data_IF_425965233661
#
_entry.id   IF_425965233661
#
_cell.length_a   1.000
_cell.length_b   1.000
_cell.length_c   1.000
_cell.angle_alpha   90.00
_cell.angle_beta   90.00
_cell.angle_gamma   90.00
#
_symmetry.space_group_name_H-M   'P 1'
#
loop_
_entity.id
_entity.type
_entity.pdbx_description
1 polymer ?
#
# COMPACT_ATOMS: atom_id res chain seq x y z
N UNK A 1 -0.98 -7.83 19.23
CA UNK A 1 -0.61 -7.78 17.98
C UNK A 1 -2.04 -7.70 17.20
N UNK A 2 -2.87 -7.08 16.70
CA UNK A 2 -3.55 -7.23 15.16
C UNK A 2 -2.81 -7.71 14.47
N UNK A 3 -3.71 -7.67 13.35
CA UNK A 3 -3.30 -8.14 11.72
C UNK A 3 -4.22 -7.79 11.11
N UNK A 4 -3.61 -6.76 10.41
CA UNK A 4 -4.78 -5.84 9.82
C UNK A 4 -4.23 -5.84 8.28
N UNK A 5 -5.05 -6.29 7.50
CA UNK A 5 -5.10 -6.54 5.79
C UNK A 5 -5.87 -5.67 5.04
N UNK A 6 -5.57 -4.62 4.51
CA UNK A 6 -6.37 -4.18 3.53
C UNK A 6 -5.56 -4.03 1.90
N UNK A 7 -7.22 -3.55 0.94
CA UNK A 7 -6.99 -3.44 -0.39
C UNK A 7 -7.96 -2.41 -1.01
N UNK A 8 -7.70 -2.36 -2.36
CA UNK A 8 -8.49 -1.17 -2.72
C UNK A 8 -9.02 -1.78 -4.11
N UNK A 9 -10.31 -1.68 -4.45
CA UNK A 9 -10.83 -1.95 -5.93
C UNK A 9 -12.14 -0.67 -6.13
N UNK A 10 -12.29 -1.10 -7.40
CA UNK A 10 -12.66 -0.14 -8.28
C UNK A 10 -13.40 -0.68 -9.29
N UNK A 11 -14.74 -0.76 -9.68
CA UNK A 11 -15.32 -1.46 -10.89
C UNK A 11 -15.75 -3.16 -11.55
N UNK A 12 -14.59 -2.87 -12.44
CA UNK A 12 -14.22 -4.47 -12.36
C UNK A 12 -13.46 -5.20 -11.88
N UNK A 13 -12.42 -4.37 -10.37
CA UNK A 13 -11.65 -5.65 -10.14
C UNK A 13 -12.27 -5.91 -8.86
N UNK A 14 -13.47 -5.65 -8.19
CA UNK A 14 -14.57 -5.68 -7.12
C UNK A 14 -14.62 -7.09 -6.42
N UNK A 15 -14.70 -8.08 -7.85
CA UNK A 15 -14.25 -9.69 -7.47
C UNK A 15 -13.29 -10.05 -7.06
N UNK A 16 -12.10 -9.61 -7.84
CA UNK A 16 -10.79 -9.63 -7.21
C UNK A 16 -10.15 -9.51 -6.12
N UNK A 17 -11.08 -7.89 -5.85
CA UNK A 17 -10.89 -7.72 -4.22
C UNK A 17 -11.37 -8.95 -3.06
N UNK A 18 -13.03 -9.79 -3.42
CA UNK A 18 -13.38 -10.45 -2.61
C UNK A 18 -11.88 -11.54 -2.20
N UNK A 19 -11.70 -12.40 -3.71
CA UNK A 19 -11.25 -13.19 -3.21
C UNK A 19 -9.98 -12.71 -2.66
N UNK A 20 -9.16 -11.64 -2.94
CA UNK A 20 -7.85 -10.79 -2.32
C UNK A 20 -8.48 -11.13 -0.63
N UNK A 21 -9.33 -10.26 -0.44
CA UNK A 21 -10.20 -10.62 1.19
C UNK A 21 -10.49 -11.53 1.91
N UNK A 22 -11.23 -12.62 0.83
CA UNK A 22 -11.42 -14.06 1.59
C UNK A 22 -10.15 -14.73 1.77
N UNK A 23 -9.27 -14.80 0.98
CA UNK A 23 -7.87 -15.20 1.12
C UNK A 23 -7.04 -15.11 2.12
N UNK A 24 -6.92 -13.06 2.74
CA UNK A 24 -6.63 -12.65 3.93
C UNK A 24 -7.11 -12.93 4.84
N UNK A 25 -8.74 -13.62 5.36
CA UNK A 25 -9.66 -13.45 6.36
C UNK A 25 -8.80 -15.65 6.60
N UNK A 26 -9.12 -16.08 5.92
CA UNK A 26 -8.58 -17.76 5.71
C UNK A 26 -6.92 -17.72 6.53
N UNK A 27 -6.14 -16.87 6.01
CA UNK A 27 -4.87 -16.72 6.62
C UNK A 27 -4.36 -16.16 8.21
N UNK A 28 -5.19 -15.31 8.56
CA UNK A 28 -5.53 -15.31 9.88
C UNK A 28 -5.29 -13.96 10.30
N UNK A 29 -5.99 -13.05 9.04
CA UNK A 29 -5.78 -11.47 9.62
C UNK A 29 -7.16 -11.45 9.98
N UNK A 30 -6.93 -10.65 11.49
CA UNK A 30 -7.92 -10.19 12.60
C UNK A 30 -9.08 -9.21 11.84
N UNK A 31 -8.09 -8.36 10.81
CA UNK A 31 -9.17 -7.29 10.34
C UNK A 31 -8.76 -7.27 8.64
N UNK A 32 -10.02 -7.20 8.04
CA UNK A 32 -9.78 -7.13 6.78
C UNK A 32 -10.87 -5.84 6.05
N UNK A 33 -9.45 -5.36 5.64
CA UNK A 33 -10.66 -3.89 4.97
C UNK A 33 -10.82 -3.89 3.09
N UNK A 34 -11.96 -3.42 2.70
CA UNK A 34 -12.04 -3.55 1.22
C UNK A 34 -12.66 -2.35 1.09
N UNK A 35 -11.15 -1.71 0.60
CA UNK A 35 -11.93 -0.20 0.55
C UNK A 35 -12.22 0.06 -1.00
N UNK A 36 -13.29 0.93 -1.52
CA UNK A 36 -13.21 1.59 -2.32
C UNK A 36 -13.25 3.66 -2.59
N UNK A 37 -13.61 3.97 -3.74
CA UNK A 37 -13.94 5.25 -4.12
C UNK A 37 -14.59 5.87 -2.66
N UNK A 38 -16.18 5.11 -2.47
CA UNK A 38 -16.77 5.79 -1.65
C UNK A 38 -16.68 5.61 0.07
N UNK A 39 -14.88 5.23 0.44
CA UNK A 39 -14.68 5.00 1.93
C UNK A 39 -13.78 6.30 1.57
N UNK A 40 -13.74 7.05 0.61
CA UNK A 40 -13.00 8.59 0.89
C UNK A 40 -13.47 9.39 1.43
N UNK A 41 -12.85 10.38 2.54
CA UNK A 41 -13.80 11.40 3.30
C UNK A 41 -14.21 12.13 2.23
N UNK A 42 -15.22 13.07 2.45
CA UNK A 42 -15.10 13.92 1.82
C UNK A 42 -14.54 15.48 1.23
N UNK A 43 -14.15 15.57 2.40
CA UNK A 43 -13.23 16.74 1.74
C UNK A 43 -11.51 16.62 1.37
N UNK A 44 -11.42 15.24 2.16
CA UNK A 44 -10.18 14.74 0.87
C UNK A 44 -10.67 14.61 -0.38
N UNK A 45 -11.68 13.85 -0.71
CA UNK A 45 -12.27 14.19 -2.06
C UNK A 45 -12.48 15.09 -2.84
N UNK A 46 -12.81 15.93 -2.89
CA UNK A 46 -13.00 17.51 -2.97
C UNK A 46 -11.88 18.22 -2.85
N UNK A 47 -10.87 18.39 -2.46
CA UNK A 47 -9.39 18.56 -2.20
C UNK A 47 -8.58 18.28 -3.68
N UNK A 48 -8.96 16.76 -3.76
CA UNK A 48 -8.38 16.21 -4.75
C UNK A 48 -9.03 15.84 -5.77
N UNK A 49 -9.89 16.26 -6.21
CA UNK A 49 -10.55 15.87 -7.10
C UNK A 49 -10.09 15.79 -8.71
N UNK A 50 -9.55 16.49 -8.61
CA UNK A 50 -8.75 16.71 -10.14
C UNK A 50 -8.03 15.40 -10.27
N UNK A 51 -7.11 15.32 -9.17
CA UNK A 51 -6.43 13.88 -9.18
C UNK A 51 -7.56 12.34 -9.21
N UNK A 52 -8.47 12.27 -8.48
CA UNK A 52 -8.96 11.30 -8.10
C UNK A 52 -9.87 10.99 -9.26
N UNK A 53 -10.40 11.94 -9.98
CA UNK A 53 -11.12 11.43 -11.22
C UNK A 53 -10.56 11.38 -12.53
N UNK A 54 -9.42 11.21 -12.83
CA UNK A 54 -8.32 10.24 -13.56
C UNK A 54 -8.49 9.44 -13.56
N UNK A 55 -8.32 8.77 -14.73
CA UNK A 55 -9.28 6.94 -15.13
C UNK A 55 -7.76 6.18 -15.15
N UNK A 56 -6.21 6.84 -15.07
CA UNK A 56 -4.92 5.97 -14.95
C UNK A 56 -5.17 5.93 -13.24
N UNK A 57 -4.45 4.69 -13.21
CA UNK A 57 -4.93 3.71 -11.81
C UNK A 57 -5.83 4.57 -10.71
N UNK A 58 -7.32 4.62 -11.16
CA UNK A 58 -7.96 5.32 -10.60
C UNK A 58 -8.38 6.47 -9.69
N UNK A 59 -7.09 7.49 -10.28
CA UNK A 59 -6.65 9.00 -9.85
C UNK A 59 -5.31 8.42 -9.47
N UNK A 60 -4.60 8.19 -10.26
CA UNK A 60 -3.13 7.74 -10.09
C UNK A 60 -2.66 7.54 -8.42
N UNK A 61 -3.10 6.41 -8.47
CA UNK A 61 -3.18 5.97 -7.03
C UNK A 61 -2.79 6.47 -5.97
N UNK A 62 -3.74 7.75 -5.80
CA UNK A 62 -3.75 8.75 -4.68
C UNK A 62 -4.20 8.05 -3.36
N UNK A 63 -5.29 7.14 -3.78
CA UNK A 63 -6.26 6.27 -2.61
C UNK A 63 -5.60 5.43 -2.34
N UNK A 64 -3.83 5.32 -2.74
CA UNK A 64 -3.23 4.35 -1.76
C UNK A 64 -2.76 4.66 -0.56
N UNK A 65 -1.43 5.80 -0.59
CA UNK A 65 -1.13 6.61 0.60
C UNK A 65 -2.32 6.87 1.40
N UNK A 66 -3.47 7.35 0.98
CA UNK A 66 -4.42 7.56 1.88
C UNK A 66 -4.94 6.61 3.15
N UNK A 67 -5.30 5.56 2.01
CA UNK A 67 -5.61 4.36 3.14
C UNK A 67 -5.15 3.59 3.80
N UNK A 68 -3.63 3.52 3.51
CA UNK A 68 -2.58 3.26 4.12
C UNK A 68 -2.55 4.12 5.54
N UNK A 69 -2.65 5.25 5.25
CA UNK A 69 -2.38 6.55 6.74
C UNK A 69 -3.87 6.74 7.10
N UNK A 70 -4.81 6.19 6.47
CA UNK A 70 -6.22 6.39 7.46
C UNK A 70 -6.30 5.00 8.57
N UNK A 71 -5.80 3.38 7.70
CA UNK A 71 -5.72 2.46 8.40
C UNK A 71 -4.83 2.74 9.94
N UNK A 72 -3.70 3.56 9.79
CA UNK A 72 -2.52 3.65 10.45
C UNK A 72 -2.89 4.02 11.58
N UNK A 73 -3.54 5.62 11.38
CA UNK A 73 -4.25 6.52 12.64
C UNK A 73 -4.96 5.10 13.77
N UNK A 74 -5.64 4.41 13.19
CA UNK A 74 -6.70 3.68 14.06
C UNK A 74 -5.95 2.42 14.61
N UNK A 75 -5.16 2.05 14.32
CA UNK A 75 -3.92 1.10 14.67
C UNK A 75 -3.71 1.23 16.18
N UNK A 76 -3.35 0.19 17.13
CA UNK A 76 -2.21 0.65 18.48
C UNK A 76 -0.87 0.02 18.10
N UNK A 77 -0.54 0.49 18.73
CA UNK A 77 1.40 0.63 18.50
C UNK A 77 1.34 -0.83 18.66
N UNK A 78 2.69 -1.53 18.10
CA UNK A 78 2.72 -2.72 17.44
C UNK A 78 1.60 -3.86 16.68
N UNK A 79 0.97 -2.53 15.89
CA UNK A 79 0.18 -3.92 15.43
C UNK A 79 0.64 -3.77 13.61
N UNK A 80 0.03 -4.79 13.09
CA UNK A 80 0.94 -4.60 11.63
C UNK A 80 -0.49 -4.66 10.42
N UNK A 81 0.16 -3.92 9.65
CA UNK A 81 -0.50 -3.12 8.28
C UNK A 81 0.50 -4.33 7.84
N UNK A 82 -0.89 -4.98 6.75
CA UNK A 82 -0.56 -5.50 5.00
C UNK A 82 -1.36 -4.69 4.45
N UNK A 83 -0.87 -3.91 3.28
CA UNK A 83 -1.53 -4.03 2.02
C UNK A 83 -0.91 -4.83 0.64
N UNK A 84 -2.28 -5.34 0.14
CA UNK A 84 -1.91 -5.63 -1.13
C UNK A 84 -2.63 -5.11 -2.29
N UNK A 85 -2.19 -5.41 -3.70
CA UNK A 85 -2.90 -5.08 -4.78
C UNK A 85 -4.02 -6.01 -4.80
N UNK A 86 -5.64 -5.86 -4.96
CA UNK A 86 -6.84 -6.59 -5.24
C UNK A 86 -6.91 -7.48 -6.16
N UNK A 87 -5.65 -7.70 -7.13
CA UNK A 87 -5.52 -8.72 -7.92
C UNK A 87 -4.56 -10.11 -7.28
N UNK A 88 -3.72 -9.67 -6.17
CA UNK A 88 -3.43 -10.81 -5.20
C UNK A 88 -4.07 -11.70 -4.52
N UNK A 89 -4.28 -12.35 -4.18
CA UNK A 89 -4.43 -13.49 -3.12
C UNK A 89 -3.07 -13.93 -2.52
N UNK A 90 -3.54 -14.65 -1.22
CA UNK A 90 -2.68 -15.84 -0.27
C UNK A 90 -2.84 -16.96 -0.42
N UNK A 91 -1.89 -17.58 -1.29
CA UNK A 91 -1.44 -18.83 -1.40
C UNK A 91 -1.00 -19.56 0.02
N UNK A 92 0.09 -18.99 0.70
CA UNK A 92 0.29 -19.54 2.06
C UNK A 92 0.17 -18.33 3.38
N UNK A 93 0.46 -18.52 4.63
CA UNK A 93 0.13 -18.22 5.80
C UNK A 93 1.65 -17.02 5.88
N UNK A 94 1.23 -15.74 5.78
CA UNK A 94 2.19 -14.85 5.86
C UNK A 94 2.73 -14.75 7.01
N UNK A 95 3.17 -15.31 7.93
CA UNK A 95 3.64 -15.32 9.34
C UNK A 95 5.27 -15.17 9.20
N UNK A 96 5.82 -15.97 7.81
CA UNK A 96 7.49 -15.84 7.87
C UNK A 96 7.61 -14.12 7.81
N UNK A 97 7.01 -13.84 6.86
CA UNK A 97 7.23 -12.08 6.33
C UNK A 97 6.95 -11.30 8.02
N UNK A 98 5.72 -11.60 8.19
CA UNK A 98 5.75 -11.11 9.46
C UNK A 98 6.26 -11.08 10.54
N UNK A 99 7.27 -12.46 10.71
CA UNK A 99 8.38 -12.62 11.75
C UNK A 99 9.47 -12.07 11.49
N UNK A 100 9.70 -11.56 10.00
CA UNK A 100 10.58 -10.46 9.74
C UNK A 100 10.83 -9.54 9.97
N UNK A 101 9.46 -8.36 9.93
CA UNK A 101 9.00 -7.40 10.27
C UNK A 101 8.81 -7.02 11.65
N UNK A 102 8.62 -7.54 12.49
CA UNK A 102 9.01 -7.87 14.04
C UNK A 102 10.11 -7.94 14.45
N UNK A 103 11.05 -8.31 13.57
CA UNK A 103 12.56 -8.20 13.96
C UNK A 103 13.39 -6.83 13.43
N UNK A 104 12.67 -5.90 12.54
CA UNK A 104 13.27 -5.00 11.70
C UNK A 104 13.21 -3.99 12.91
N UNK A 105 13.59 -2.98 12.94
CA UNK A 105 14.06 -1.30 13.78
C UNK A 105 12.96 -0.72 12.93
N UNK A 106 13.09 -0.78 11.53
CA UNK A 106 12.16 0.35 10.87
C UNK A 106 10.58 0.04 11.25
N UNK A 107 10.68 -1.54 11.39
CA UNK A 107 9.00 -1.95 11.18
C UNK A 107 8.55 -1.74 10.29
N UNK A 108 9.06 -1.96 8.64
CA UNK A 108 8.74 -2.04 7.25
C UNK A 108 9.47 -3.00 6.51
N UNK A 109 8.74 -3.92 6.01
CA UNK A 109 9.04 -4.96 4.89
C UNK A 109 8.84 -4.56 3.49
N UNK A 110 9.94 -4.24 2.89
CA UNK A 110 9.94 -3.78 1.24
C UNK A 110 10.81 -5.22 0.94
N UNK A 111 10.56 -5.05 -0.71
CA UNK A 111 10.87 -5.94 -1.59
C UNK A 111 11.57 -5.50 -3.13
N UNK A 112 13.54 -5.21 -2.96
CA UNK A 112 13.61 -4.47 -4.23
C UNK A 112 13.81 -5.30 -5.51
N UNK A 113 13.35 -4.21 -6.65
CA UNK A 113 13.17 -4.47 -7.61
C UNK A 113 14.27 -4.23 -8.66
N UNK A 114 15.29 -5.61 -8.08
CA UNK A 114 16.88 -5.54 -9.30
C UNK A 114 15.89 -4.81 -10.62
N UNK A 115 17.38 -4.10 -11.02
CA UNK A 115 17.46 -3.21 -12.39
C UNK A 115 16.44 -2.14 -12.54
N UNK A 116 15.02 -2.07 -11.87
CA UNK A 116 14.58 -0.79 -12.21
C UNK A 116 15.14 0.32 -10.96
N UNK A 117 16.11 1.17 -11.41
CA UNK A 117 16.57 2.22 -11.05
C UNK A 117 15.84 3.51 -10.79
N UNK A 118 16.33 4.24 -9.22
CA UNK A 118 15.09 5.33 -8.71
C UNK A 118 15.11 6.43 -9.65
N UNK A 119 15.90 6.48 -10.32
CA UNK A 119 16.38 8.10 -10.89
C UNK A 119 15.51 7.79 -12.20
N UNK A 120 15.09 6.63 -13.07
CA UNK A 120 14.36 6.27 -14.07
C UNK A 120 12.83 6.27 -13.92
N UNK A 121 12.66 5.52 -12.66
CA UNK A 121 11.04 5.43 -12.11
C UNK A 121 10.40 6.57 -11.61
N UNK A 122 10.97 7.22 -10.43
CA UNK A 122 10.56 8.53 -10.25
C UNK A 122 11.38 9.64 -10.33
N UNK A 123 10.15 10.65 -10.20
CA UNK A 123 10.32 11.95 -10.69
C UNK A 123 11.28 12.56 -10.17
N UNK A 124 11.92 13.31 -10.31
CA UNK A 124 13.04 14.01 -9.88
C UNK A 124 12.76 15.18 -8.88
N UNK A 125 11.69 16.09 -8.81
CA UNK A 125 10.35 17.04 -8.14
C UNK A 125 10.39 16.44 -7.10
N UNK A 126 9.53 14.78 -6.98
CA UNK A 126 9.77 14.00 -5.99
C UNK A 126 11.05 13.65 -5.03
N UNK A 127 12.09 13.47 -5.76
CA UNK A 127 13.12 13.23 -4.94
C UNK A 127 13.30 14.42 -4.19
N UNK A 128 13.83 15.79 -4.90
CA UNK A 128 13.97 17.26 -4.32
C UNK A 128 13.02 17.48 -3.17
N UNK A 129 11.74 17.07 -3.22
CA UNK A 129 10.69 17.21 -2.18
C UNK A 129 11.11 16.57 -1.15
N UNK A 130 11.30 15.66 -1.34
CA UNK A 130 11.50 14.82 0.33
C UNK A 130 13.39 14.53 0.57
N UNK A 131 14.10 15.79 0.09
CA UNK A 131 15.31 15.68 0.49
C UNK A 131 16.07 14.58 -0.03
N UNK A 132 15.70 13.46 -0.98
CA UNK A 132 16.69 12.57 -1.37
C UNK A 132 17.44 12.90 -2.99
N UNK A 133 17.56 13.88 -3.06
CA UNK A 133 18.08 13.65 -4.68
C UNK A 133 19.39 14.02 -4.58
N UNK A 134 20.41 12.73 -4.38
CA UNK A 134 21.50 12.33 -3.92
C UNK A 134 21.50 11.25 -5.01
N UNK A 135 23.12 10.64 -5.01
CA UNK A 135 22.84 9.55 -6.00
C UNK A 135 22.60 8.40 -5.39
N UNK A 136 23.09 8.47 -3.99
CA UNK A 136 23.03 7.17 -2.67
C UNK A 136 21.44 6.75 -2.55
N UNK A 137 20.25 7.40 -3.28
CA UNK A 137 19.01 6.94 -3.15
C UNK A 137 18.82 6.71 -4.86
N UNK A 138 18.77 8.17 -5.43
CA UNK A 138 18.19 7.78 -6.73
C UNK A 138 18.97 7.28 -8.20
N UNK A 139 20.07 6.46 -7.53
CA UNK A 139 20.85 5.06 -8.12
C UNK A 139 20.75 3.95 -7.96
N UNK A 140 19.84 3.76 -6.35
CA UNK A 140 19.65 2.46 -5.96
C UNK A 140 18.45 1.88 -6.95
N UNK A 141 18.29 0.97 -6.53
CA UNK A 141 17.05 -0.10 -6.77
C UNK A 141 15.93 0.48 -5.94
N UNK A 142 14.78 0.57 -6.77
CA UNK A 142 13.15 0.86 -6.61
C UNK A 142 13.12 -0.42 -5.48
N UNK A 143 12.15 -0.28 -4.70
CA UNK A 143 11.79 -1.12 -3.35
C UNK A 143 9.75 -0.72 -3.53
N UNK A 144 9.48 -2.20 -3.55
CA UNK A 144 8.17 -2.51 -3.39
C UNK A 144 7.99 -3.25 -1.93
N UNK A 145 6.26 -2.19 -1.10
CA UNK A 145 6.22 -2.68 0.20
C UNK A 145 4.83 -3.34 0.06
#
# INVERSE_FOLDING_TARGET
VKKYHINYANGRYLQAQKYCSDSAKQFGFDEVISYSLGNIDPDFYYKNKNILEQSRGAGFWLWKPYFIYKTLERMEDGDLLVYSDSGSFYQNSPNPLIDLILKDPNGVLSFELKGLIENVYTKRDTLVLMNLDDPKYTESSQREA
#
